data_IF_213427474908
#
_entry.id   IF_213427474908
#
_cell.length_a   1.000
_cell.length_b   1.000
_cell.length_c   1.000
_cell.angle_alpha   90.00
_cell.angle_beta   90.00
_cell.angle_gamma   90.00
#
_symmetry.space_group_name_H-M   'P 1'
#
loop_
_entity.id
_entity.type
_entity.pdbx_description
1 polymer ?
#
# COMPACT_ATOMS: atom_id res chain seq x y z
N UNK A 1 -33.58 50.31 1.02
CA UNK A 1 -32.18 49.96 -0.10
C UNK A 1 -31.15 50.44 1.31
N UNK A 2 -30.85 48.86 1.74
CA UNK A 2 -29.52 48.88 2.55
C UNK A 2 -28.47 47.90 1.23
N UNK A 3 -27.68 49.21 1.02
CA UNK A 3 -26.82 48.57 -0.10
C UNK A 3 -25.55 48.82 0.52
N UNK A 4 -25.16 47.13 1.42
CA UNK A 4 -23.89 47.09 1.85
C UNK A 4 -22.79 47.05 1.16
N UNK A 5 -22.29 47.80 1.17
CA UNK A 5 -21.01 48.07 0.33
C UNK A 5 -19.63 47.52 1.05
N UNK A 6 -18.81 47.05 0.47
CA UNK A 6 -17.61 45.92 1.50
C UNK A 6 -17.14 47.37 0.81
N UNK A 7 -16.08 47.49 2.63
CA UNK A 7 -15.09 49.13 2.40
C UNK A 7 -14.25 49.15 1.60
N UNK A 8 -13.93 50.32 1.26
CA UNK A 8 -12.69 50.22 0.09
C UNK A 8 -11.58 49.40 0.84
N UNK A 9 -11.10 48.91 -0.14
CA UNK A 9 -9.82 48.03 0.42
C UNK A 9 -8.52 49.17 1.32
N UNK A 10 -8.40 50.43 0.94
CA UNK A 10 -7.79 50.82 1.92
C UNK A 10 -8.23 50.98 3.34
N UNK A 11 -9.98 50.74 3.96
CA UNK A 11 -10.30 50.89 5.21
C UNK A 11 -10.17 50.03 5.67
N UNK A 12 -9.92 48.77 5.59
CA UNK A 12 -9.69 47.60 6.51
C UNK A 12 -8.00 47.24 6.73
N UNK A 13 -8.10 46.84 8.10
CA UNK A 13 -6.94 46.26 9.13
C UNK A 13 -6.78 44.55 9.58
N UNK A 14 -6.03 43.98 8.44
CA UNK A 14 -5.83 42.47 9.05
C UNK A 14 -4.44 42.27 9.65
N UNK A 15 -4.70 41.14 10.39
CA UNK A 15 -4.01 40.43 11.25
C UNK A 15 -4.56 39.22 11.16
N UNK A 16 -3.02 38.09 10.95
CA UNK A 16 -3.17 36.98 10.96
C UNK A 16 -2.29 36.28 11.92
N UNK A 17 -2.85 35.51 12.80
CA UNK A 17 -2.66 35.24 13.76
C UNK A 17 -2.27 33.17 14.25
N UNK A 18 -1.54 32.97 13.96
CA UNK A 18 -1.28 31.16 14.68
C UNK A 18 -0.91 30.71 16.05
N UNK A 19 -1.36 29.83 16.04
CA UNK A 19 -1.03 29.08 17.19
C UNK A 19 -1.44 27.77 17.62
N UNK A 20 -0.58 27.00 18.91
CA UNK A 20 -1.09 25.80 18.58
C UNK A 20 -2.49 25.72 19.52
N UNK A 21 -2.93 24.59 18.43
CA UNK A 21 -4.57 24.22 19.16
C UNK A 21 -4.78 23.76 20.32
N UNK A 22 -4.13 23.85 21.37
CA UNK A 22 -4.14 22.52 22.74
C UNK A 22 -3.41 23.54 23.88
N UNK A 23 -2.79 25.24 23.56
CA UNK A 23 -2.46 25.99 24.06
C UNK A 23 -2.12 26.87 23.94
N UNK A 24 -2.78 27.90 24.45
CA UNK A 24 -2.95 29.53 24.33
C UNK A 24 -2.16 30.41 24.37
N UNK A 25 -0.82 29.66 25.30
CA UNK A 25 0.39 30.93 25.44
C UNK A 25 0.81 31.73 24.86
N UNK A 26 1.27 31.43 23.28
CA UNK A 26 1.69 32.26 22.29
C UNK A 26 1.18 32.11 20.94
N UNK A 27 0.49 33.50 20.85
CA UNK A 27 0.30 34.33 19.72
C UNK A 27 1.34 34.52 18.57
N UNK A 28 1.27 34.11 17.41
CA UNK A 28 2.25 34.62 16.61
C UNK A 28 1.83 35.24 15.64
N UNK A 29 2.21 36.75 15.57
CA UNK A 29 1.42 36.96 14.23
C UNK A 29 2.50 36.95 13.16
N UNK A 30 1.63 36.59 12.01
CA UNK A 30 2.32 35.80 10.99
C UNK A 30 2.32 37.21 9.57
N UNK A 31 1.32 37.82 9.41
CA UNK A 31 0.72 38.44 8.47
C UNK A 31 -0.14 40.07 8.90
N UNK A 32 0.03 41.34 8.42
CA UNK A 32 -0.95 42.45 8.06
C UNK A 32 -1.56 42.38 7.04
N UNK A 33 -1.02 41.64 6.23
CA UNK A 33 -1.96 41.41 5.01
C UNK A 33 -3.36 40.93 4.40
N UNK A 34 -3.80 42.00 3.29
CA UNK A 34 -5.00 41.32 2.91
C UNK A 34 -5.29 39.90 2.30
N UNK A 35 -3.45 39.28 1.80
CA UNK A 35 -3.06 38.31 1.45
C UNK A 35 -1.67 37.66 2.15
N UNK A 36 -1.99 36.15 2.84
CA UNK A 36 -0.97 35.99 3.46
C UNK A 36 -0.16 34.91 2.67
N UNK A 37 1.23 35.29 3.10
CA UNK A 37 2.15 34.27 2.41
C UNK A 37 3.20 33.88 3.21
N UNK A 38 3.81 32.98 4.00
CA UNK A 38 4.65 32.77 4.94
C UNK A 38 5.39 31.38 4.85
N UNK A 39 6.58 31.17 5.07
CA UNK A 39 7.47 30.25 5.45
C UNK A 39 6.68 29.19 6.63
N UNK A 40 6.39 28.24 6.56
CA UNK A 40 5.90 27.33 7.56
C UNK A 40 7.52 26.91 8.69
N UNK A 41 7.69 27.32 9.88
CA UNK A 41 9.36 26.56 10.66
C UNK A 41 8.52 26.24 11.88
N UNK A 42 7.17 26.23 12.07
CA UNK A 42 6.67 25.31 13.26
C UNK A 42 6.79 23.80 13.21
N UNK A 43 7.34 23.07 14.07
CA UNK A 43 7.24 21.59 14.19
C UNK A 43 5.95 21.01 13.87
N UNK A 44 6.15 19.57 13.07
CA UNK A 44 4.87 19.06 12.75
C UNK A 44 3.74 18.99 14.20
N UNK A 45 2.54 19.12 14.09
CA UNK A 45 1.44 19.19 14.89
C UNK A 45 0.26 19.81 14.27
N UNK A 46 -0.74 20.33 15.25
CA UNK A 46 -2.14 21.02 14.92
C UNK A 46 -2.13 22.20 15.30
N UNK A 47 -2.37 23.19 14.40
CA UNK A 47 -2.40 25.03 14.71
C UNK A 47 -3.81 25.52 14.51
N UNK A 48 -4.16 26.73 15.41
CA UNK A 48 -5.25 27.36 14.88
C UNK A 48 -4.25 28.67 14.10
N UNK A 49 -4.98 29.07 12.67
CA UNK A 49 -5.20 30.15 12.02
C UNK A 49 -5.66 30.88 12.17
N UNK A 50 -6.11 31.87 12.83
CA UNK A 50 -7.15 33.10 12.88
C UNK A 50 -6.82 34.14 12.21
N UNK A 51 -7.94 34.71 11.27
CA UNK A 51 -7.62 35.70 10.46
C UNK A 51 -8.77 36.82 11.26
N UNK A 52 -8.23 37.55 11.63
CA UNK A 52 -8.94 38.98 12.17
C UNK A 52 -8.50 40.28 11.10
N UNK A 53 -10.29 40.82 10.86
CA UNK A 53 -10.18 42.01 10.12
C UNK A 53 -11.07 42.87 10.57
N UNK A 54 -10.49 44.31 10.46
CA UNK A 54 -11.19 45.19 11.03
C UNK A 54 -11.52 46.46 9.91
N UNK A 55 -12.68 46.95 10.11
CA UNK A 55 -12.90 47.93 9.55
C UNK A 55 -12.79 49.74 10.46
N UNK A 56 -11.39 50.15 9.95
CA UNK A 56 -11.16 51.34 10.23
C UNK A 56 -12.07 52.48 10.44
N UNK A 57 -13.07 52.80 10.03
CA UNK A 57 -14.24 53.45 9.78
C UNK A 57 -15.51 53.48 10.67
N UNK A 58 -16.01 52.39 10.68
CA UNK A 58 -16.61 51.63 11.47
C UNK A 58 -16.61 50.90 13.19
N UNK A 59 -15.00 50.70 13.26
CA UNK A 59 -14.59 49.96 14.15
C UNK A 59 -15.00 48.87 14.37
N UNK A 60 -16.20 48.04 13.51
CA UNK A 60 -16.08 46.56 13.46
C UNK A 60 -15.18 45.45 12.79
N UNK A 61 -15.02 44.40 14.08
CA UNK A 61 -13.94 43.50 13.69
C UNK A 61 -14.57 42.06 13.32
N UNK A 62 -14.40 41.39 12.49
CA UNK A 62 -14.60 39.99 12.21
C UNK A 62 -13.89 39.05 12.33
N UNK A 63 -13.78 38.03 12.44
CA UNK A 63 -13.01 37.15 12.71
C UNK A 63 -12.86 35.91 11.88
N UNK A 64 -12.52 34.99 11.63
CA UNK A 64 -12.46 33.63 10.53
C UNK A 64 -11.40 32.91 11.18
N UNK A 65 -11.77 31.49 11.51
CA UNK A 65 -10.85 30.48 12.28
C UNK A 65 -10.37 29.92 10.66
N UNK A 66 -9.23 29.16 10.98
CA UNK A 66 -8.67 27.96 9.73
C UNK A 66 -7.73 27.25 10.65
N UNK A 67 -7.82 25.94 9.89
CA UNK A 67 -6.78 25.06 10.72
C UNK A 67 -5.72 24.34 9.80
N UNK A 68 -4.28 24.70 10.45
CA UNK A 68 -3.58 23.92 10.06
C UNK A 68 -3.19 22.82 10.53
N UNK A 69 -2.58 21.76 9.88
CA UNK A 69 -1.66 20.58 9.90
C UNK A 69 -0.27 20.61 9.30
N UNK A 70 0.63 21.00 10.41
CA UNK A 70 2.18 20.85 10.03
C UNK A 70 2.66 19.64 10.09
N UNK A 71 3.69 19.09 9.35
CA UNK A 71 3.58 17.82 9.01
C UNK A 71 5.34 17.45 8.47
N UNK A 72 5.92 16.76 9.10
CA UNK A 72 7.38 15.99 8.32
C UNK A 72 7.07 15.67 7.08
N UNK A 73 8.04 15.54 6.37
CA UNK A 73 7.88 15.16 4.81
C UNK A 73 8.01 13.75 4.43
N UNK A 74 8.49 12.88 5.95
CA UNK A 74 8.53 11.54 6.02
C UNK A 74 6.66 11.27 6.34
N UNK A 75 6.04 11.72 6.77
CA UNK A 75 4.54 11.90 7.78
C UNK A 75 3.18 10.80 6.79
N UNK A 76 3.84 11.02 5.55
CA UNK A 76 2.89 10.23 4.40
C UNK A 76 2.74 10.32 3.28
N UNK A 77 2.96 9.10 2.77
CA UNK A 77 3.06 9.55 0.92
C UNK A 77 3.11 7.99 0.21
N UNK A 78 3.45 8.12 -0.96
CA UNK A 78 3.87 6.79 -1.66
C UNK A 78 5.28 6.67 -1.64
N UNK A 79 5.96 5.54 -0.91
CA UNK A 79 7.90 4.90 -0.76
C UNK A 79 7.67 4.29 -2.13
N UNK A 80 8.95 4.48 -2.58
CA UNK A 80 9.18 4.24 -4.48
C UNK A 80 10.49 3.82 -3.83
N UNK A 81 10.76 2.35 -3.84
CA UNK A 81 11.99 1.93 -3.81
C UNK A 81 12.53 1.92 -5.17
N UNK A 82 13.71 2.53 -5.54
CA UNK A 82 14.20 2.59 -7.25
C UNK A 82 15.56 2.10 -6.64
N UNK A 83 16.48 1.55 -7.87
CA UNK A 83 17.41 1.09 -7.74
C UNK A 83 18.04 1.85 -8.88
N UNK A 84 19.83 2.38 -8.33
CA UNK A 84 20.50 3.57 -9.42
C UNK A 84 21.66 3.41 -9.35
N UNK A 85 22.64 3.29 -10.29
CA UNK A 85 24.21 3.60 -9.65
C UNK A 85 24.30 2.27 -8.81
N UNK A 86 23.92 1.04 -9.15
CA UNK A 86 23.88 -0.03 -8.33
C UNK A 86 23.21 -0.29 -7.16
N UNK A 87 22.68 0.44 -6.65
CA UNK A 87 22.01 0.32 -5.39
C UNK A 87 20.88 0.91 -5.16
N UNK A 88 20.00 0.04 -4.35
CA UNK A 88 18.69 0.40 -4.01
C UNK A 88 18.18 1.74 -3.42
N UNK A 89 17.36 2.60 -3.19
CA UNK A 89 17.07 3.48 -2.23
C UNK A 89 16.07 3.47 -2.76
N UNK A 90 14.94 5.15 -1.65
CA UNK A 90 13.82 5.24 -1.25
C UNK A 90 13.23 6.56 -1.65
N UNK A 91 12.43 6.49 -2.13
CA UNK A 91 11.91 8.27 -2.76
C UNK A 91 10.66 8.17 -1.85
N UNK A 92 9.92 9.41 -1.27
CA UNK A 92 8.45 9.36 -1.18
C UNK A 92 7.96 10.10 -2.03
N UNK A 93 6.64 10.49 -2.45
CA UNK A 93 5.62 11.39 -3.48
C UNK A 93 4.79 11.27 -2.27
N UNK A 94 4.94 12.86 -2.01
CA UNK A 94 3.91 13.17 -1.20
C UNK A 94 2.73 13.86 -1.42
N UNK A 95 1.86 13.69 -0.35
CA UNK A 95 0.09 14.23 -1.20
C UNK A 95 0.03 15.51 -1.69
N UNK A 96 0.84 16.70 -1.60
CA UNK A 96 1.11 17.66 -2.03
C UNK A 96 2.06 17.54 -3.56
N UNK A 97 2.07 16.47 -3.96
CA UNK A 97 2.81 15.69 -5.57
C UNK A 97 4.45 16.51 -5.70
N UNK A 98 4.94 16.64 -4.44
CA UNK A 98 6.16 16.83 -4.30
C UNK A 98 6.64 15.30 -4.40
N UNK A 99 8.49 15.25 -4.59
CA UNK A 99 8.68 14.12 -4.17
C UNK A 99 10.59 14.02 -3.62
N UNK A 100 10.67 13.87 -2.44
CA UNK A 100 11.80 13.79 -2.09
C UNK A 100 12.25 12.41 -2.07
N UNK A 101 13.73 12.65 -2.77
CA UNK A 101 15.17 11.58 -2.91
C UNK A 101 15.76 10.92 -1.91
N UNK A 102 15.99 9.95 -1.98
CA UNK A 102 16.68 9.34 -1.61
C UNK A 102 16.92 9.39 -0.32
N UNK A 103 15.91 9.23 0.55
CA UNK A 103 15.40 9.48 2.05
C UNK A 103 15.81 8.30 2.99
N UNK A 104 16.45 7.14 2.70
CA UNK A 104 16.81 6.07 3.02
C UNK A 104 18.64 6.67 3.79
N UNK A 105 19.36 6.83 2.61
CA UNK A 105 20.57 7.49 2.71
C UNK A 105 21.21 8.62 2.67
N UNK A 106 19.95 9.25 2.42
CA UNK A 106 20.30 10.96 3.48
C UNK A 106 19.85 10.66 4.76
N UNK A 107 19.33 10.02 5.43
CA UNK A 107 18.65 9.62 6.86
C UNK A 107 20.03 8.70 7.61
N UNK A 108 21.13 7.95 6.56
CA UNK A 108 21.78 6.94 7.31
C UNK A 108 23.30 7.66 6.84
N UNK A 109 23.85 8.56 6.97
CA UNK A 109 24.68 8.86 6.84
C UNK A 109 25.52 8.44 5.51
N UNK A 110 25.03 7.93 3.81
CA UNK A 110 24.66 7.97 2.58
C UNK A 110 24.97 6.33 2.69
N UNK A 111 24.28 5.32 3.42
CA UNK A 111 24.74 4.17 3.53
C UNK A 111 23.56 3.72 2.80
N UNK A 112 23.50 2.83 2.02
CA UNK A 112 22.67 2.54 0.45
C UNK A 112 22.30 0.90 0.71
N UNK A 113 20.73 0.46 0.26
CA UNK A 113 20.54 -0.71 -0.01
C UNK A 113 20.95 -1.27 -0.71
N UNK A 114 20.90 -3.02 -1.02
CA UNK A 114 21.86 -3.91 -1.92
C UNK A 114 20.58 -3.81 -2.99
N UNK A 115 21.37 -3.77 -3.91
CA UNK A 115 20.69 -3.54 -5.43
C UNK A 115 20.15 -4.94 -5.78
N UNK A 116 19.80 -4.81 -6.62
CA UNK A 116 18.59 -6.26 -6.94
C UNK A 116 17.01 -5.96 -6.61
N UNK A 117 16.55 -7.10 -6.47
CA UNK A 117 15.37 -7.49 -5.77
C UNK A 117 15.13 -6.60 -4.45
N UNK A 118 14.04 -5.93 -4.33
CA UNK A 118 13.95 -5.02 -3.05
C UNK A 118 12.33 -5.21 -2.83
N UNK A 119 11.92 -4.68 -1.78
CA UNK A 119 10.19 -4.29 -1.33
C UNK A 119 10.06 -3.84 -0.33
N UNK A 120 9.53 -3.06 -0.32
CA UNK A 120 9.23 -2.07 0.76
C UNK A 120 7.93 -2.66 1.80
N UNK A 121 7.70 -2.79 2.95
CA UNK A 121 6.74 -3.23 3.15
C UNK A 121 5.91 -2.14 4.58
N UNK A 122 4.82 -1.79 4.50
CA UNK A 122 4.56 -0.72 5.53
C UNK A 122 2.97 -1.40 6.23
N UNK A 123 2.84 -1.88 7.00
CA UNK A 123 1.60 -1.98 8.38
C UNK A 123 1.42 -1.75 9.80
N UNK A 124 0.72 -1.99 10.44
CA UNK A 124 0.77 -1.65 11.59
C UNK A 124 0.85 -2.75 12.56
N UNK A 125 1.41 -3.07 13.11
CA UNK A 125 1.62 -3.60 14.42
C UNK A 125 1.03 -3.36 15.38
N UNK A 126 -0.24 -3.66 15.67
CA UNK A 126 -1.22 -2.99 16.37
C UNK A 126 -1.21 -1.88 16.17
N UNK A 127 -0.57 -0.55 17.23
CA UNK A 127 -0.84 0.73 17.33
C UNK A 127 0.48 1.24 16.37
N UNK A 128 1.05 0.72 16.14
CA UNK A 128 2.54 0.97 15.74
C UNK A 128 2.97 0.78 14.47
N UNK A 129 3.30 1.65 13.71
CA UNK A 129 3.51 1.52 12.45
C UNK A 129 4.86 1.22 11.88
N UNK A 130 5.01 -0.25 11.48
CA UNK A 130 6.14 -0.88 10.99
C UNK A 130 6.54 -0.47 9.65
N UNK A 131 7.87 -0.29 9.03
CA UNK A 131 8.28 0.21 7.75
C UNK A 131 9.51 -0.88 7.32
N UNK A 132 9.94 -2.06 6.64
CA UNK A 132 10.98 -2.71 6.44
C UNK A 132 11.30 -2.73 4.86
N UNK A 133 12.49 -2.58 4.58
CA UNK A 133 12.90 -2.64 3.17
C UNK A 133 13.64 -4.03 4.00
N UNK A 134 13.41 -4.76 2.48
CA UNK A 134 13.72 -5.98 2.38
C UNK A 134 14.64 -6.08 0.78
N UNK A 135 15.74 -7.07 0.79
CA UNK A 135 16.80 -7.25 0.09
C UNK A 135 17.01 -9.07 -0.37
N UNK A 136 17.44 -9.35 -1.30
CA UNK A 136 17.10 -10.81 -1.67
C UNK A 136 17.74 -11.82 -0.20
N UNK A 137 18.45 -10.96 0.30
CA UNK A 137 19.38 -12.08 1.56
C UNK A 137 19.03 -11.20 2.76
N UNK A 138 18.49 -10.37 2.91
CA UNK A 138 19.18 -9.14 4.25
C UNK A 138 17.40 -8.78 4.49
N UNK A 139 16.94 -7.83 5.26
CA UNK A 139 15.61 -6.87 5.49
C UNK A 139 16.15 -5.79 6.56
N UNK A 140 16.00 -4.69 6.66
CA UNK A 140 16.28 -4.06 7.64
C UNK A 140 14.63 -2.95 7.76
N UNK A 141 14.61 -2.61 9.49
CA UNK A 141 13.63 -2.12 10.12
C UNK A 141 14.04 -0.51 10.03
N UNK A 142 13.24 0.57 9.73
CA UNK A 142 13.34 1.86 10.00
C UNK A 142 12.50 2.45 10.63
N UNK A 143 12.47 3.57 11.34
CA UNK A 143 11.98 4.37 12.26
C UNK A 143 10.83 5.19 11.41
N UNK A 144 9.67 5.01 11.47
CA UNK A 144 8.84 6.08 10.97
C UNK A 144 8.71 7.48 10.71
N UNK A 145 9.06 8.07 10.93
CA UNK A 145 9.48 9.43 11.83
C UNK A 145 10.40 9.92 10.93
N UNK A 146 11.53 9.33 10.91
CA UNK A 146 13.01 9.79 10.45
C UNK A 146 13.64 8.92 9.45
N UNK A 147 13.30 7.93 8.85
CA UNK A 147 13.59 6.70 8.37
C UNK A 147 15.34 6.05 8.73
N UNK A 148 15.79 6.33 9.81
CA UNK A 148 16.92 6.00 10.22
C UNK A 148 16.77 4.54 10.67
N UNK A 149 17.65 3.34 10.48
CA UNK A 149 17.77 2.29 10.54
C UNK A 149 17.61 1.67 12.51
N UNK A 150 16.15 0.89 12.38
CA UNK A 150 16.10 0.74 13.59
C UNK A 150 16.37 -0.70 14.42
N UNK A 151 16.55 -1.53 13.02
CA UNK A 151 16.68 -3.04 13.55
C UNK A 151 17.35 -3.56 12.09
N UNK A 152 18.27 -4.48 12.11
CA UNK A 152 18.44 -5.93 10.77
C UNK A 152 17.50 -6.60 11.21
N UNK A 153 17.36 -7.75 9.80
CA UNK A 153 16.87 -8.97 9.89
C UNK A 153 16.81 -9.97 10.96
N UNK A 154 18.33 -9.73 11.28
CA UNK A 154 18.59 -11.44 12.23
C UNK A 154 17.91 -10.62 14.05
N UNK A 155 17.64 -9.22 13.64
CA UNK A 155 17.05 -8.79 15.39
C UNK A 155 16.02 -9.25 15.65
N UNK A 156 15.26 -9.18 14.62
CA UNK A 156 13.62 -9.94 14.65
C UNK A 156 13.18 -11.57 15.05
N UNK A 157 14.35 -11.94 15.37
CA UNK A 157 14.23 -13.20 15.69
C UNK A 157 14.73 -13.52 17.31
N UNK A 158 14.33 -14.95 17.65
CA UNK A 158 14.70 -14.88 19.08
C UNK A 158 16.00 -15.87 18.82
N UNK A 159 16.42 -16.70 17.71
CA UNK A 159 17.29 -17.28 17.42
C UNK A 159 18.08 -16.67 16.18
N UNK A 160 19.30 -17.17 15.91
CA UNK A 160 19.58 -16.80 15.03
C UNK A 160 18.79 -17.47 13.69
N UNK A 161 18.51 -17.06 12.63
CA UNK A 161 17.47 -18.07 11.81
C UNK A 161 18.28 -18.71 10.55
N UNK A 162 19.70 -18.12 10.48
CA UNK A 162 20.71 -18.43 9.92
C UNK A 162 20.28 -17.54 8.20
N UNK A 163 20.54 -18.31 7.32
CA UNK A 163 20.46 -17.70 5.63
C UNK A 163 18.94 -17.92 5.37
N UNK A 164 18.22 -16.55 5.50
CA UNK A 164 17.24 -15.85 4.63
C UNK A 164 16.82 -15.37 3.52
N UNK A 165 16.01 -15.82 2.56
CA UNK A 165 15.90 -15.31 1.19
C UNK A 165 14.32 -14.44 1.90
N UNK A 166 14.22 -13.23 2.49
CA UNK A 166 13.00 -12.49 2.61
C UNK A 166 11.61 -12.14 1.31
N UNK A 167 10.64 -12.65 1.34
CA UNK A 167 9.43 -12.43 0.56
C UNK A 167 8.65 -10.96 0.63
N UNK A 168 8.38 -11.21 1.66
CA UNK A 168 7.13 -10.40 2.94
C UNK A 168 6.59 -10.52 4.11
N UNK A 169 5.99 -8.88 4.43
CA UNK A 169 5.93 -9.21 5.51
C UNK A 169 4.46 -8.64 5.90
N UNK A 170 3.24 -9.37 6.75
CA UNK A 170 2.16 -8.99 6.97
C UNK A 170 1.76 -9.08 8.31
N UNK A 171 1.14 -8.23 8.41
CA UNK A 171 0.10 -8.13 9.85
C UNK A 171 -1.06 -8.09 9.77
N UNK A 172 -1.84 -8.41 10.87
CA UNK A 172 -3.32 -8.20 10.80
C UNK A 172 -3.53 -8.18 12.41
N UNK A 173 -4.59 -7.77 12.53
CA UNK A 173 -4.38 -7.72 14.40
C UNK A 173 -3.58 -7.88 15.25
N UNK A 174 -3.77 -9.42 15.47
CA UNK A 174 -3.15 -10.27 17.03
C UNK A 174 -1.79 -10.59 16.61
N UNK A 175 -1.38 -11.10 15.10
CA UNK A 175 -0.74 -11.84 14.47
C UNK A 175 0.35 -11.09 13.34
N UNK A 176 1.57 -11.42 13.17
CA UNK A 176 2.58 -10.96 12.40
C UNK A 176 3.26 -12.55 11.65
N UNK A 177 3.43 -12.10 10.18
CA UNK A 177 4.08 -12.88 9.34
C UNK A 177 4.82 -12.30 8.55
N UNK A 178 5.73 -13.36 8.45
CA UNK A 178 7.22 -13.02 7.84
C UNK A 178 7.48 -14.21 7.03
N UNK A 179 7.48 -14.18 5.83
CA UNK A 179 7.40 -14.89 4.73
C UNK A 179 8.75 -15.01 3.77
N UNK A 180 9.15 -16.23 3.31
CA UNK A 180 10.58 -16.14 3.21
C UNK A 180 10.37 -17.20 2.13
N UNK A 181 11.71 -17.49 0.96
CA UNK A 181 11.50 -17.98 -0.11
C UNK A 181 11.56 -19.73 0.51
N UNK A 182 11.39 -20.46 1.53
CA UNK A 182 11.39 -21.58 2.15
C UNK A 182 10.85 -21.73 3.28
N UNK A 183 10.73 -20.91 4.05
CA UNK A 183 10.09 -20.51 5.28
C UNK A 183 8.88 -20.05 5.78
N UNK A 184 7.68 -20.21 6.58
CA UNK A 184 7.15 -18.79 7.23
C UNK A 184 7.03 -18.44 8.69
N UNK A 185 7.27 -17.22 9.32
CA UNK A 185 7.72 -17.63 10.32
C UNK A 185 6.16 -16.35 10.92
N UNK A 186 5.74 -16.67 12.22
CA UNK A 186 4.82 -16.10 12.76
C UNK A 186 5.28 -14.64 13.82
N UNK A 187 4.57 -14.49 14.57
CA UNK A 187 4.89 -13.61 15.63
C UNK A 187 3.12 -13.80 16.48
N UNK A 188 3.31 -13.78 17.32
CA UNK A 188 1.71 -13.78 18.29
C UNK A 188 2.08 -12.31 18.88
N UNK A 189 0.91 -11.28 18.73
CA UNK A 189 1.16 -9.95 18.90
C UNK A 189 -0.27 -9.87 20.51
N UNK A 190 -0.36 -10.65 21.21
CA UNK A 190 -1.12 -10.71 22.48
C UNK A 190 -0.30 -10.83 23.40
N UNK A 191 1.08 -11.08 23.33
CA UNK A 191 1.76 -11.43 24.19
C UNK A 191 2.51 -10.17 25.06
N UNK A 192 3.28 -9.67 25.77
CA UNK A 192 4.05 -8.59 26.11
C UNK A 192 5.41 -8.43 24.99
N UNK A 193 5.59 -7.26 24.27
CA UNK A 193 6.63 -7.60 23.50
C UNK A 193 8.05 -7.15 24.98
N UNK A 194 9.79 -8.11 24.00
CA UNK A 194 9.32 -7.74 22.68
C UNK A 194 8.65 -9.06 21.91
N UNK A 195 8.18 -8.27 20.38
CA UNK A 195 7.37 -9.35 19.59
C UNK A 195 8.72 -9.68 18.65
N UNK A 196 9.23 -11.00 18.45
CA UNK A 196 9.90 -11.59 17.58
C UNK A 196 9.43 -13.12 17.02
N UNK A 197 10.25 -13.19 15.99
CA UNK A 197 9.56 -14.50 15.39
C UNK A 197 10.67 -15.67 15.95
N UNK A 198 9.83 -16.59 16.18
CA UNK A 198 10.64 -17.96 16.65
C UNK A 198 10.68 -18.97 15.46
N UNK A 199 10.35 -20.15 15.65
CA UNK A 199 10.94 -21.07 15.02
C UNK A 199 9.66 -20.70 13.36
N UNK A 200 10.30 -21.71 12.62
CA UNK A 200 9.26 -21.25 11.43
C UNK A 200 8.40 -22.42 11.02
N UNK A 201 7.13 -22.38 10.74
CA UNK A 201 6.34 -23.44 10.35
C UNK A 201 6.73 -24.73 9.96
N UNK A 202 6.90 -25.87 10.50
CA UNK A 202 7.19 -27.13 9.92
C UNK A 202 6.24 -27.55 9.22
N UNK A 203 6.87 -28.47 8.06
CA UNK A 203 6.25 -28.71 6.48
C UNK A 203 7.04 -28.43 5.31
N UNK A 204 7.04 -29.01 4.55
CA UNK A 204 7.41 -29.05 2.58
C UNK A 204 6.53 -28.00 1.97
N UNK A 205 6.66 -26.50 2.14
CA UNK A 205 6.05 -25.57 1.17
C UNK A 205 6.65 -24.78 0.60
N UNK A 206 5.92 -23.95 -0.48
CA UNK A 206 6.95 -22.74 -0.63
C UNK A 206 5.00 -21.60 -0.76
N UNK A 207 5.27 -20.99 -0.10
CA UNK A 207 3.89 -20.17 -0.32
C UNK A 207 4.11 -18.93 -0.80
N UNK A 208 2.92 -18.71 -1.76
CA UNK A 208 3.04 -17.77 -2.33
C UNK A 208 3.08 -16.35 -1.96
N UNK A 209 3.54 -14.95 -1.83
CA UNK A 209 3.70 -14.04 -0.84
C UNK A 209 1.84 -12.95 -1.52
N UNK A 210 1.28 -13.33 -1.05
CA UNK A 210 -0.17 -12.73 -1.16
C UNK A 210 -1.02 -12.40 -0.13
N UNK A 211 -1.22 -11.21 0.21
CA UNK A 211 -1.63 -11.09 1.64
C UNK A 211 -3.32 -11.31 1.17
N UNK A 212 -4.04 -12.45 1.46
CA UNK A 212 -5.76 -12.89 2.02
C UNK A 212 -5.62 -12.87 3.38
N UNK A 213 -6.15 -11.62 3.69
CA UNK A 213 -6.97 -11.52 4.99
C UNK A 213 -7.54 -10.75 5.10
N UNK A 214 -9.05 -10.90 6.33
CA UNK A 214 -9.66 -9.83 6.72
C UNK A 214 -9.80 -9.13 7.47
N UNK A 215 -9.53 -10.40 8.62
CA UNK A 215 -9.92 -10.37 10.33
C UNK A 215 -8.95 -11.23 10.74
N UNK A 216 -8.97 -11.04 12.15
CA UNK A 216 -8.25 -12.34 13.18
C UNK A 216 -8.10 -13.24 12.34
N UNK A 217 -7.23 -14.55 12.33
CA UNK A 217 -6.80 -15.46 11.73
C UNK A 217 -7.81 -16.10 10.59
N UNK A 218 -7.83 -14.61 9.74
CA UNK A 218 -8.01 -15.19 8.01
C UNK A 218 -7.10 -15.27 7.21
N UNK A 219 -6.08 -15.41 7.62
CA UNK A 219 -4.87 -15.85 6.75
C UNK A 219 -5.01 -16.70 6.30
N UNK A 220 -4.99 -17.05 4.67
CA UNK A 220 -4.73 -17.99 4.24
C UNK A 220 -3.85 -17.61 3.01
N UNK A 221 -2.85 -18.66 2.81
CA UNK A 221 -1.86 -19.15 1.80
C UNK A 221 -1.76 -20.05 0.71
N UNK A 222 -1.22 -19.78 -0.62
CA UNK A 222 -1.48 -20.66 -1.30
C UNK A 222 0.01 -21.07 -1.14
N UNK A 223 0.17 -22.88 -0.92
CA UNK A 223 1.43 -23.62 -1.28
C UNK A 223 1.62 -23.83 -3.22
N UNK A 224 2.41 -23.35 -3.49
CA UNK A 224 3.01 -23.70 -5.27
C UNK A 224 3.35 -25.40 -4.96
N UNK A 225 3.85 -25.98 -4.05
CA UNK A 225 4.39 -27.10 -3.99
C UNK A 225 3.28 -28.56 -3.66
N UNK A 226 2.45 -28.11 -2.94
CA UNK A 226 1.45 -29.30 -3.02
C UNK A 226 0.22 -28.76 -3.53
N UNK A 227 0.48 -27.20 -4.32
CA UNK A 227 -0.62 -26.37 -5.09
C UNK A 227 -2.37 -26.36 -4.77
N UNK A 228 -1.81 -25.37 -3.18
CA UNK A 228 -3.04 -25.43 -2.38
C UNK A 228 -3.34 -24.72 -1.39
N UNK A 229 -4.39 -23.94 -0.85
CA UNK A 229 -4.82 -23.38 -0.20
C UNK A 229 -4.45 -24.22 1.68
N UNK A 230 -3.34 -23.63 2.03
CA UNK A 230 -3.64 -23.60 4.03
C UNK A 230 -3.80 -22.29 4.63
N UNK A 231 -4.67 -22.33 5.05
CA UNK A 231 -5.08 -21.69 6.75
C UNK A 231 -4.43 -21.57 7.60
N UNK A 232 -3.74 -20.34 8.34
CA UNK A 232 -3.49 -20.23 9.69
C UNK A 232 -4.21 -19.96 11.05
N UNK A 233 -4.67 -21.29 11.65
CA UNK A 233 -5.44 -20.69 13.10
C UNK A 233 -5.26 -19.94 13.66
N UNK A 234 -6.39 -19.32 14.27
CA UNK A 234 -5.75 -18.62 15.93
C UNK A 234 -5.32 -18.73 16.98
N UNK A 235 -4.75 -18.34 17.89
CA UNK A 235 -4.39 -18.59 19.06
C UNK A 235 -3.43 -19.46 19.26
N UNK A 236 -3.06 -20.16 18.39
CA UNK A 236 -1.62 -21.24 18.65
C UNK A 236 -0.66 -20.60 18.83
N UNK A 237 -0.26 -20.37 19.90
CA UNK A 237 1.24 -19.92 20.37
C UNK A 237 2.46 -20.59 19.22
N UNK A 238 2.79 -21.45 18.23
CA UNK A 238 3.14 -21.74 17.56
C UNK A 238 2.04 -21.45 15.95
N UNK A 239 3.54 -20.77 15.33
CA UNK A 239 3.20 -20.43 13.89
C UNK A 239 2.56 -21.67 13.00
N UNK A 240 1.14 -22.22 12.97
CA UNK A 240 1.23 -23.85 12.41
C UNK A 240 0.21 -22.91 10.83
N UNK A 241 0.40 -24.08 10.00
CA UNK A 241 -0.66 -24.45 8.92
C UNK A 241 -1.66 -25.41 8.71
N UNK A 242 -2.75 -25.21 8.49
CA UNK A 242 -4.31 -26.58 9.03
C UNK A 242 -4.91 -26.11 7.70
N UNK A 243 -5.29 -27.45 7.04
CA UNK A 243 -6.77 -27.80 6.06
C UNK A 243 -7.80 -26.91 6.33
N UNK A 244 -8.46 -26.70 5.24
CA UNK A 244 -9.33 -25.82 5.04
C UNK A 244 -10.85 -26.70 5.72
N UNK A 245 -11.46 -26.29 6.45
CA UNK A 245 -12.72 -26.88 6.44
C UNK A 245 -13.36 -26.82 5.53
N UNK A 246 -13.98 -27.98 4.53
CA UNK A 246 -14.68 -28.08 3.66
C UNK A 246 -16.41 -27.91 3.86
N UNK A 247 -17.26 -27.08 3.75
CA UNK A 247 -18.67 -26.98 3.66
C UNK A 247 -19.22 -28.62 3.55
N UNK A 248 -20.26 -29.29 4.92
CA UNK A 248 -20.32 -30.81 3.95
C UNK A 248 -21.49 -30.86 2.92
N UNK A 249 -21.89 -29.80 3.22
CA UNK A 249 -23.49 -29.51 2.26
C UNK A 249 -23.65 -28.87 0.92
N UNK A 250 -22.22 -27.65 1.03
CA UNK A 250 -22.56 -26.94 -0.04
C UNK A 250 -21.14 -26.89 -1.52
N UNK A 251 -21.74 -27.51 -2.54
CA UNK A 251 -20.85 -27.87 -3.81
C UNK A 251 -20.28 -27.00 -3.84
N UNK A 252 -18.68 -26.82 -3.67
CA UNK A 252 -18.10 -26.02 -4.06
C UNK A 252 -17.42 -26.30 -5.71
N UNK A 253 -17.15 -25.35 -6.87
CA UNK A 253 -16.47 -25.46 -7.46
C UNK A 253 -14.76 -26.39 -7.77
N UNK A 254 -14.33 -25.45 -6.56
CA UNK A 254 -13.14 -26.40 -6.16
C UNK A 254 -12.55 -26.52 -4.81
N UNK A 255 -12.17 -27.82 -4.77
CA UNK A 255 -11.43 -27.87 -3.33
C UNK A 255 -10.12 -27.18 -3.32
N UNK A 256 -10.10 -26.19 -2.12
CA UNK A 256 -9.16 -25.07 -1.90
C UNK A 256 -8.02 -26.32 -1.15
N UNK A 257 -8.53 -27.16 -0.83
CA UNK A 257 -7.26 -28.29 -0.34
C UNK A 257 -6.43 -28.75 -1.46
N UNK A 258 -7.03 -28.55 -2.70
CA UNK A 258 -6.50 -29.75 -3.56
C UNK A 258 -6.69 -28.59 -5.34
N UNK A 259 -6.41 -27.48 -5.17
CA UNK A 259 -6.40 -26.60 -6.86
C UNK A 259 -5.57 -27.75 -7.62
N UNK A 260 -4.35 -28.13 -7.55
CA UNK A 260 -3.86 -28.78 -8.70
C UNK A 260 -3.03 -27.87 -9.31
N UNK A 261 -2.94 -26.24 -9.56
CA UNK A 261 -2.62 -25.81 -10.35
C UNK A 261 -1.57 -24.64 -10.43
N UNK A 262 -0.75 -24.52 -11.10
CA UNK A 262 0.14 -23.34 -11.00
C UNK A 262 -0.25 -21.75 -10.66
N UNK A 263 0.36 -20.88 -9.38
CA UNK A 263 -0.44 -20.15 -9.20
C UNK A 263 -0.17 -18.80 -9.90
N UNK A 264 -0.52 -18.05 -10.46
CA UNK A 264 0.23 -16.96 -11.18
C UNK A 264 -0.24 -15.35 -10.22
N UNK A 265 -1.30 -15.52 -10.01
CA UNK A 265 -1.57 -13.76 -8.88
C UNK A 265 -2.98 -14.51 -7.87
N UNK A 266 -2.81 -14.24 -6.96
CA UNK A 266 -3.61 -13.29 -5.68
C UNK A 266 -3.80 -12.40 -5.29
N UNK A 267 -5.61 -12.08 -4.92
CA UNK A 267 -5.17 -10.69 -4.40
C UNK A 267 -6.72 -10.73 -3.84
N UNK A 268 -6.93 -9.44 -2.39
CA UNK A 268 -8.23 -9.14 -1.71
C UNK A 268 -9.33 -8.33 -2.79
N UNK A 269 -10.43 -9.37 -3.04
CA UNK A 269 -11.48 -8.45 -3.63
C UNK A 269 -12.26 -7.80 -2.99
N UNK A 270 -13.07 -7.30 -3.34
CA UNK A 270 -14.40 -6.49 -2.53
C UNK A 270 -14.62 -7.31 -1.50
N UNK A 271 -14.87 -6.66 -0.59
CA UNK A 271 -15.75 -7.38 1.10
C UNK A 271 -14.89 -8.80 1.45
N UNK A 272 -14.86 -9.09 1.50
CA UNK A 272 -14.35 -11.03 2.23
C UNK A 272 -14.33 -11.49 0.86
N UNK A 273 -14.46 -11.64 -0.59
CA UNK A 273 -13.86 -11.99 -1.85
C UNK A 273 -12.28 -11.98 -1.97
N UNK A 274 -11.89 -12.71 -2.20
CA UNK A 274 -10.61 -12.79 -3.16
C UNK A 274 -10.19 -13.33 -4.49
N UNK A 275 -9.87 -12.77 -5.44
CA UNK A 275 -9.26 -13.41 -6.69
C UNK A 275 -7.93 -14.41 -7.05
N UNK A 276 -8.20 -14.81 -7.35
CA UNK A 276 -6.80 -15.55 -8.64
C UNK A 276 -7.09 -16.15 -9.65
N UNK A 277 -5.47 -16.04 -10.04
CA UNK A 277 -5.56 -16.28 -11.82
C UNK A 277 -4.84 -17.70 -11.46
N UNK A 278 -5.06 -18.84 -12.08
CA UNK A 278 -3.93 -20.26 -12.40
C UNK A 278 -3.98 -20.20 -13.37
N UNK A 279 -2.92 -20.91 -13.63
CA UNK A 279 -2.41 -21.38 -15.10
C UNK A 279 -2.39 -23.40 -14.97
N UNK A 280 -2.59 -24.58 -15.63
CA UNK A 280 -2.44 -25.58 -15.99
C UNK A 280 -1.05 -26.11 -15.56
N UNK A 281 -0.64 -27.16 -15.05
CA UNK A 281 0.77 -27.15 -15.15
C UNK A 281 1.51 -27.40 -16.23
N UNK A 282 0.56 -27.90 -17.48
CA UNK A 282 0.92 -28.16 -18.58
C UNK A 282 1.22 -26.32 -19.45
N UNK A 283 0.63 -25.50 -18.82
CA UNK A 283 0.62 -24.23 -19.46
C UNK A 283 -0.72 -24.13 -20.64
N UNK A 284 -1.61 -24.73 -20.70
CA UNK A 284 -2.73 -24.95 -22.03
C UNK A 284 -3.41 -24.31 -21.64
N UNK A 285 -3.82 -24.23 -20.33
CA UNK A 285 -5.15 -23.58 -19.94
C UNK A 285 -5.25 -22.13 -18.70
N UNK A 286 -6.05 -22.05 -18.10
CA UNK A 286 -6.00 -20.48 -17.32
C UNK A 286 -7.46 -20.83 -16.63
N UNK A 287 -7.17 -20.38 -15.72
CA UNK A 287 -8.48 -20.60 -14.35
C UNK A 287 -8.41 -19.07 -13.92
N UNK A 288 -9.28 -18.99 -13.34
CA UNK A 288 -10.26 -17.79 -12.55
C UNK A 288 -10.75 -18.24 -11.62
N UNK A 289 -10.41 -18.28 -10.33
CA UNK A 289 -11.07 -18.34 -8.99
C UNK A 289 -11.74 -17.13 -8.27
N UNK A 290 -12.99 -17.29 -7.86
CA UNK A 290 -13.60 -16.13 -6.88
C UNK A 290 -13.97 -17.24 -5.77
N UNK A 291 -12.94 -16.83 -4.20
CA UNK A 291 -13.49 -17.31 -3.26
C UNK A 291 -13.64 -16.27 -2.61
N UNK A 292 -14.72 -16.95 -1.17
CA UNK A 292 -14.92 -15.82 -0.14
C UNK A 292 -13.90 -16.23 0.96
N UNK A 293 -13.06 -15.55 1.50
CA UNK A 293 -12.26 -16.26 2.85
C UNK A 293 -13.23 -15.99 3.91
N UNK A 294 -12.99 -17.00 4.53
CA UNK A 294 -13.51 -17.08 5.87
C UNK A 294 -13.11 -17.90 6.96
N UNK A 295 -11.56 -17.74 6.75
CA UNK A 295 -10.56 -18.34 7.51
C UNK A 295 -10.43 -20.24 6.99
N UNK A 296 -10.50 -20.70 8.59
CA UNK A 296 -10.30 -22.34 8.45
C UNK A 296 -11.63 -22.65 7.86
N UNK A 297 -12.89 -21.86 7.24
CA UNK A 297 -14.14 -22.46 6.44
C UNK A 297 -14.13 -21.48 5.01
N UNK A 298 -12.65 -20.53 4.58
CA UNK A 298 -12.94 -20.38 3.03
C UNK A 298 -13.39 -21.40 2.31
N UNK A 299 -13.70 -20.31 1.50
CA UNK A 299 -14.79 -21.31 -0.11
C UNK A 299 -14.65 -20.36 -1.41
N UNK A 300 -14.30 -21.64 -2.20
CA UNK A 300 -14.85 -21.51 -4.10
C UNK A 300 -16.28 -21.09 -4.18
N UNK A 301 -16.07 -19.63 -4.92
CA UNK A 301 -17.39 -19.27 -5.30
C UNK A 301 -17.90 -19.63 -6.97
N UNK A 302 -16.50 -19.08 -7.54
CA UNK A 302 -16.66 -19.09 -8.84
C UNK A 302 -15.56 -19.50 -9.76
N UNK A 303 -15.66 -20.32 -10.79
CA UNK A 303 -14.37 -20.73 -11.16
C UNK A 303 -14.57 -20.64 -13.07
N UNK A 304 -13.54 -19.91 -13.32
CA UNK A 304 -13.74 -19.85 -14.90
C UNK A 304 -12.08 -20.58 -15.47
N UNK A 305 -12.68 -21.17 -16.78
CA UNK A 305 -11.27 -21.81 -17.22
C UNK A 305 -11.58 -21.01 -18.79
N UNK A 306 -10.33 -20.52 -19.01
CA UNK A 306 -10.11 -19.79 -20.51
C UNK A 306 -8.97 -20.46 -20.87
N UNK A 307 -9.02 -20.80 -22.34
CA UNK A 307 -8.15 -21.26 -23.19
C UNK A 307 -6.70 -21.01 -22.62
N UNK A 308 -5.12 -21.64 -23.35
CA UNK A 308 -4.00 -21.00 -23.44
C UNK A 308 -4.09 -19.64 -24.24
N UNK A 309 -2.94 -18.80 -24.47
CA UNK A 309 -2.87 -17.36 -25.48
C UNK A 309 -3.87 -15.97 -24.42
N UNK A 310 -4.69 -16.12 -23.30
CA UNK A 310 -4.57 -14.65 -23.29
C UNK A 310 -3.33 -14.39 -22.82
N UNK A 311 -3.62 -12.34 -22.95
CA UNK A 311 -2.70 -12.12 -22.66
C UNK A 311 -2.14 -11.72 -20.68
N UNK A 312 -3.32 -12.57 -20.15
CA UNK A 312 -3.53 -12.85 -19.06
C UNK A 312 -2.53 -13.53 -18.30
N UNK A 313 -1.88 -14.56 -19.53
CA UNK A 313 -1.33 -15.74 -18.92
C UNK A 313 0.16 -15.47 -19.04
N UNK A 314 0.41 -13.91 -19.35
CA UNK A 314 2.06 -13.57 -19.78
C UNK A 314 2.13 -12.43 -19.09
N UNK A 315 1.39 -12.10 -18.36
CA UNK A 315 0.99 -10.68 -17.61
C UNK A 315 2.30 -10.21 -16.19
N UNK A 316 2.60 -8.91 -16.81
CA UNK A 316 4.07 -8.77 -15.73
C UNK A 316 3.43 -8.13 -14.64
N UNK A 317 2.06 -8.08 -14.51
CA UNK A 317 1.34 -7.75 -13.10
C UNK A 317 0.43 -8.13 -12.82
N UNK A 318 0.02 -7.82 -11.73
CA UNK A 318 -1.66 -8.10 -11.56
C UNK A 318 -2.41 -7.49 -10.41
N UNK A 319 -3.52 -6.76 -10.19
CA UNK A 319 -4.01 -6.05 -9.24
C UNK A 319 -5.78 -5.94 -9.15
N UNK A 320 -6.21 -7.28 -8.35
CA UNK A 320 -7.65 -7.68 -7.85
C UNK A 320 -8.16 -6.44 -7.48
N UNK A 321 -9.56 -5.79 -7.94
CA UNK A 321 -10.17 -4.71 -7.52
C UNK A 321 -10.59 -4.82 -5.94
N UNK A 322 -10.63 -3.72 -4.91
CA UNK A 322 -11.33 -3.70 -3.69
C UNK A 322 -12.36 -3.19 -3.77
N UNK A 323 -12.77 -2.76 -5.03
CA UNK A 323 -14.56 -2.09 -4.95
C UNK A 323 -15.67 -3.36 -5.92
N UNK A 324 -14.89 -3.42 -6.75
CA UNK A 324 -15.80 -4.34 -8.10
C UNK A 324 -14.99 -5.53 -8.18
N UNK A 325 -15.69 -6.70 -9.04
CA UNK A 325 -15.17 -8.25 -9.21
C UNK A 325 -14.37 -8.19 -10.35
N UNK A 326 -13.24 -7.72 -9.95
CA UNK A 326 -12.32 -7.09 -11.72
C UNK A 326 -10.90 -7.48 -11.22
N UNK A 327 -9.89 -8.02 -12.44
CA UNK A 327 -8.42 -7.88 -12.16
C UNK A 327 -7.90 -7.12 -12.98
N UNK A 328 -7.32 -6.11 -12.66
CA UNK A 328 -6.38 -5.64 -13.70
C UNK A 328 -5.11 -6.07 -13.45
N UNK A 329 -4.69 -6.36 -14.36
CA UNK A 329 -3.13 -7.15 -15.51
C UNK A 329 -2.57 -5.90 -16.38
N UNK A 330 -1.11 -6.35 -16.09
CA UNK A 330 -0.12 -5.47 -17.23
C UNK A 330 0.22 -6.29 -18.51
N UNK A 331 -0.27 -6.45 -19.83
CA UNK A 331 0.87 -7.27 -20.90
C UNK A 331 1.31 -5.61 -21.98
N UNK A 332 2.26 -6.50 -21.97
CA UNK A 332 3.57 -5.47 -22.49
C UNK A 332 3.43 -4.25 -22.43
N UNK A 333 3.34 -3.28 -22.68
CA UNK A 333 2.86 -1.42 -22.42
C UNK A 333 1.34 -1.27 -22.34
N UNK A 334 0.58 -2.27 -21.94
CA UNK A 334 -0.63 -1.91 -21.71
C UNK A 334 -1.72 -2.52 -20.36
N UNK A 335 -2.48 -1.84 -19.74
CA UNK A 335 -3.28 -2.24 -18.89
C UNK A 335 -4.35 -2.42 -19.24
N UNK A 336 -4.74 -3.64 -18.81
CA UNK A 336 -6.04 -4.25 -19.15
C UNK A 336 -6.73 -4.89 -18.11
N UNK A 337 -8.15 -4.89 -18.08
CA UNK A 337 -9.22 -5.16 -16.53
C UNK A 337 -9.89 -6.61 -17.66
N UNK A 338 -10.22 -7.15 -16.39
CA UNK A 338 -10.95 -8.83 -16.61
C UNK A 338 -12.19 -8.59 -15.67
N UNK A 339 -13.20 -8.82 -16.26
CA UNK A 339 -14.90 -8.79 -15.89
C UNK A 339 -14.73 -10.07 -15.32
N UNK A 340 -14.61 -10.71 -13.96
CA UNK A 340 -14.59 -11.49 -13.38
C UNK A 340 -16.35 -12.43 -13.66
N UNK A 341 -17.67 -11.39 -13.52
CA UNK A 341 -18.97 -11.97 -13.65
C UNK A 341 -19.25 -11.46 -14.84
N UNK A 342 -18.88 -10.70 -16.28
CA UNK A 342 -19.29 -10.79 -17.09
C UNK A 342 -18.22 -11.37 -18.22
N UNK A 343 -17.29 -11.89 -17.39
CA UNK A 343 -16.26 -12.43 -18.51
C UNK A 343 -16.12 -12.00 -19.48
N UNK A 344 -15.45 -10.88 -19.62
CA UNK A 344 -14.89 -10.50 -21.19
C UNK A 344 -13.76 -9.05 -20.19
N UNK A 345 -12.83 -9.18 -21.39
CA UNK A 345 -11.11 -8.03 -21.35
C UNK A 345 -11.50 -6.90 -21.96
N UNK A 346 -10.82 -5.82 -21.15
CA UNK A 346 -11.22 -4.55 -21.72
C UNK A 346 -9.87 -4.03 -21.43
N UNK A 347 -9.24 -3.56 -22.64
CA UNK A 347 -8.13 -2.38 -22.79
C UNK A 347 -8.45 -1.07 -22.05
N UNK A 348 -7.97 -0.54 -20.78
CA UNK A 348 -7.97 0.56 -20.53
C UNK A 348 -7.24 1.40 -19.91
N UNK A 349 -6.02 0.81 -20.63
CA UNK A 349 -4.92 1.92 -21.16
C UNK A 349 -3.98 2.01 -21.80
N UNK A 350 -3.13 2.53 -22.65
CA UNK A 350 -1.72 2.30 -23.45
C UNK A 350 -0.51 3.33 -22.84
N UNK A 351 0.24 2.28 -22.30
CA UNK A 351 1.71 3.15 -22.04
C UNK A 351 2.33 3.74 -23.57
N UNK A 352 3.21 4.59 -23.32
CA UNK A 352 4.41 4.98 -24.60
C UNK A 352 4.90 3.73 -24.84
N UNK A 353 5.33 3.62 -25.91
CA UNK A 353 6.14 2.34 -26.76
C UNK A 353 7.39 2.03 -26.11
N UNK A 354 7.05 0.76 -25.38
CA UNK A 354 8.76 0.24 -24.88
C UNK A 354 8.77 0.20 -23.63
N UNK A 355 6.98 0.85 -23.06
CA UNK A 355 7.08 0.83 -21.11
C UNK A 355 6.95 -0.44 -21.05
N UNK A 356 7.65 -0.61 -19.93
CA UNK A 356 7.48 -1.86 -18.95
C UNK A 356 6.81 -1.55 -17.72
N UNK A 357 5.55 -2.37 -17.61
CA UNK A 357 5.11 -2.07 -16.29
C UNK A 357 6.23 -3.21 -15.35
N UNK A 358 5.70 -2.38 -13.76
CA UNK A 358 7.04 -3.09 -13.30
C UNK A 358 5.83 -3.63 -11.70
N UNK A 359 5.05 -2.39 -11.46
CA UNK A 359 4.46 -2.87 -9.98
C UNK A 359 3.08 -1.97 -10.38
N UNK A 360 2.28 -2.73 -9.68
CA UNK A 360 0.79 -1.88 -9.84
C UNK A 360 0.73 -1.99 -8.14
N UNK A 361 -0.35 -1.11 -7.46
CA UNK A 361 -0.84 -1.09 -6.23
C UNK A 361 -2.75 0.08 -6.28
N UNK A 362 -3.22 -0.38 -4.71
CA UNK A 362 -3.96 0.16 -4.18
C UNK A 362 -3.47 1.20 -3.71
N UNK A 363 -4.22 2.63 -3.54
CA UNK A 363 -4.26 3.26 -2.59
C UNK A 363 -5.04 3.12 -1.58
N UNK A 364 -4.34 2.60 -0.42
CA UNK A 364 -5.36 2.60 1.34
C UNK A 364 -5.01 3.74 1.85
N UNK A 365 -5.65 4.11 2.58
CA UNK A 365 -5.07 5.46 3.74
C UNK A 365 -6.17 4.60 5.23
N UNK A 366 -5.84 3.52 6.22
CA UNK A 366 -6.50 3.34 7.05
C UNK A 366 -6.93 4.35 8.08
N UNK A 367 -6.17 5.67 7.91
CA UNK A 367 -5.98 6.66 8.82
C UNK A 367 -8.03 6.94 8.90
N UNK A 368 -8.10 7.60 7.28
CA UNK A 368 -9.30 8.37 6.50
C UNK A 368 -10.17 7.61 6.01
N UNK A 369 -11.11 6.78 6.57
CA UNK A 369 -11.72 5.40 5.60
C UNK A 369 -12.66 6.35 5.11
N UNK A 370 -12.75 7.48 4.71
CA UNK A 370 -13.48 8.50 3.91
C UNK A 370 -13.04 9.12 2.96
N UNK A 371 -11.77 8.56 3.03
CA UNK A 371 -10.99 9.04 1.62
C UNK A 371 -11.70 8.69 0.25
N UNK A 372 -11.80 9.24 -0.82
CA UNK A 372 -12.17 8.82 -1.68
C UNK A 372 -11.35 8.11 -2.71
N UNK A 373 -10.11 8.44 -2.54
CA UNK A 373 -8.98 7.49 -3.28
C UNK A 373 -8.95 5.84 -2.66
N UNK A 374 -9.18 6.16 -1.83
CA UNK A 374 -9.36 4.72 -1.08
C UNK A 374 -9.90 3.77 -1.71
N UNK A 375 -9.00 2.72 -2.12
CA UNK A 375 -9.02 1.42 -3.10
C UNK A 375 -9.63 2.12 -4.59
N UNK A 376 -9.72 3.35 -4.73
CA UNK A 376 -9.97 3.49 -6.15
C UNK A 376 -8.98 4.47 -7.22
N UNK A 377 -7.84 4.50 -6.58
CA UNK A 377 -6.44 4.99 -7.32
C UNK A 377 -5.67 3.95 -6.82
N UNK A 378 -5.99 4.08 -8.46
CA UNK A 378 -4.27 2.47 -8.97
C UNK A 378 -3.09 3.85 -9.09
N UNK A 379 -2.24 2.98 -8.44
CA UNK A 379 -0.77 3.53 -8.91
C UNK A 379 0.03 2.45 -9.39
N UNK A 380 0.75 2.73 -10.59
CA UNK A 380 1.63 2.24 -11.05
C UNK A 380 2.56 2.44 -11.48
N UNK A 381 3.72 1.43 -11.08
CA UNK A 381 5.42 1.87 -11.25
C UNK A 381 5.78 1.14 -12.62
N UNK A 382 6.24 2.04 -13.68
CA UNK A 382 6.96 1.39 -14.92
C UNK A 382 8.01 2.14 -15.51
N UNK A 383 8.57 1.16 -16.23
CA UNK A 383 9.98 1.72 -17.07
C UNK A 383 10.03 2.72 -18.11
N UNK A 384 10.87 3.47 -18.33
CA UNK A 384 10.51 3.96 -19.93
C UNK A 384 12.37 4.39 -19.97
N UNK A 385 12.94 3.20 -20.81
CA UNK A 385 13.90 3.86 -21.18
C UNK A 385 14.87 3.13 -19.91
N UNK A 386 15.71 4.17 -19.55
CA UNK A 386 16.32 4.33 -18.01
C UNK A 386 15.66 4.67 -17.09
N UNK A 387 14.57 5.44 -17.39
CA UNK A 387 14.01 6.71 -16.33
C UNK A 387 12.60 5.29 -15.74
N UNK A 388 12.70 5.47 -14.34
CA UNK A 388 11.54 4.88 -13.48
C UNK A 388 10.37 5.67 -13.95
N UNK A 389 9.14 5.63 -13.78
CA UNK A 389 7.94 6.80 -13.56
C UNK A 389 6.84 5.74 -12.96
N UNK A 390 6.24 6.96 -12.09
CA UNK A 390 4.72 6.18 -11.38
C UNK A 390 3.69 7.05 -11.59
N UNK A 391 2.86 6.50 -11.86
CA UNK A 391 1.66 6.73 -12.91
C UNK A 391 0.59 6.68 -11.83
N UNK A 392 -0.24 7.88 -11.47
CA UNK A 392 -1.64 7.45 -10.63
C UNK A 392 -3.02 7.86 -10.86
N UNK A 393 -3.84 6.60 -11.81
CA UNK A 393 -4.75 6.23 -12.44
C UNK A 393 -6.16 5.99 -11.13
N UNK A 394 -6.72 7.40 -10.92
CA UNK A 394 -8.53 7.46 -10.80
C UNK A 394 -9.12 6.43 -11.38
N UNK A 395 -9.77 5.32 -10.30
CA UNK A 395 -10.83 4.34 -11.14
C UNK A 395 -12.20 4.62 -10.59
N UNK A 396 -12.80 4.50 -11.32
CA UNK A 396 -14.30 4.98 -11.25
C UNK A 396 -14.98 3.57 -10.91
N UNK A 397 -16.30 4.30 -10.21
CA UNK A 397 -17.19 2.47 -10.08
C UNK A 397 -17.71 1.95 -10.57
N UNK A 398 -17.31 2.57 -12.19
CA UNK A 398 -17.68 0.60 -13.21
C UNK A 398 -15.78 0.22 -13.55
N UNK A 399 -15.40 0.54 -12.66
CA UNK A 399 -13.73 -0.31 -12.64
C UNK A 399 -13.08 0.17 -13.88
N UNK A 400 -13.63 1.14 -14.58
CA UNK A 400 -12.62 2.06 -15.80
C UNK A 400 -11.96 3.28 -15.07
N UNK A 401 -10.86 3.46 -16.14
CA UNK A 401 -9.81 4.77 -15.47
C UNK A 401 -10.49 6.04 -16.01
N UNK A 402 -10.59 6.53 -14.89
CA UNK A 402 -11.44 7.87 -15.08
C UNK A 402 -11.35 9.12 -16.10
N UNK A 403 -11.77 9.71 -16.99
CA UNK A 403 -11.23 10.09 -17.97
C UNK A 403 -10.14 9.50 -19.14
N UNK A 404 -9.71 8.28 -18.92
CA UNK A 404 -9.30 7.47 -19.91
C UNK A 404 -7.59 7.75 -19.42
N UNK A 405 -7.37 8.55 -18.58
CA UNK A 405 -5.92 9.10 -18.48
C UNK A 405 -5.21 8.67 -16.85
N UNK A 406 -3.96 9.02 -16.66
CA UNK A 406 -3.50 8.91 -15.27
C UNK A 406 -4.03 10.54 -14.87
N UNK A 407 -4.18 11.01 -13.62
CA UNK A 407 -4.08 11.98 -13.31
C UNK A 407 -2.64 12.61 -12.53
N UNK A 408 -1.65 12.08 -12.39
CA UNK A 408 -0.37 12.53 -11.95
C UNK A 408 0.63 11.38 -12.81
N UNK A 409 1.83 11.67 -13.17
CA UNK A 409 2.87 11.15 -13.58
C UNK A 409 3.73 11.77 -12.94
N UNK A 410 4.86 10.77 -12.04
CA UNK A 410 5.94 11.00 -11.50
C UNK A 410 7.46 10.76 -12.21
N UNK A 411 8.17 11.34 -12.79
CA UNK A 411 9.58 10.35 -13.54
C UNK A 411 10.90 10.97 -12.38
N UNK A 412 12.11 10.73 -13.11
CA UNK A 412 13.30 10.87 -12.36
C UNK A 412 13.62 9.67 -11.38
N UNK A 413 13.01 8.74 -11.46
CA UNK A 413 13.26 7.34 -10.57
C UNK A 413 14.21 6.36 -11.19
N UNK A 414 15.55 5.59 -10.63
CA UNK A 414 16.33 4.73 -11.22
C UNK A 414 14.97 3.96 -11.77
N UNK A 415 15.78 2.29 -11.36
CA UNK A 415 14.71 1.24 -12.09
C UNK A 415 13.58 0.65 -10.91
N UNK A 416 12.60 1.18 -11.19
CA UNK A 416 11.78 0.94 -9.70
C UNK A 416 11.48 -0.95 -9.32
N UNK A 417 11.92 -0.93 -7.98
CA UNK A 417 11.45 -2.24 -7.98
C UNK A 417 10.15 -2.54 -7.21
N UNK A 418 10.04 -1.76 -5.93
CA UNK A 418 8.35 -1.95 -5.37
C UNK A 418 7.59 -0.52 -5.02
N UNK A 419 6.87 -0.48 -4.74
CA UNK A 419 6.29 0.86 -4.15
C UNK A 419 5.19 0.32 -3.60
N UNK A 420 4.89 0.67 -2.24
CA UNK A 420 3.92 1.13 -1.13
C UNK A 420 3.22 2.55 -0.49
N UNK A 421 1.80 2.70 -0.15
CA UNK A 421 1.60 4.00 0.18
C UNK A 421 1.55 3.49 1.81
N UNK A 422 2.23 4.84 2.52
CA UNK A 422 2.51 5.12 3.70
C UNK A 422 1.38 6.01 4.30
N UNK A 423 0.40 5.49 4.98
CA UNK A 423 -0.48 6.43 5.94
C UNK A 423 0.27 7.30 7.13
N UNK A 424 -0.40 8.40 7.02
CA UNK A 424 0.25 8.88 8.67
C UNK A 424 0.17 8.21 9.73
N UNK A 425 1.12 8.16 10.58
CA UNK A 425 1.73 6.89 11.56
C UNK A 425 -0.09 7.30 12.93
#
# INVERSE_FOLDING_TARGET
>A
DMIQTIPAKDGLEYDWVMYPGSSAPYRVQISDSSKVRFFMKEEPGMYDLDLFVKDKTTNVGFYKKFYVKVTSVFNQGWLVMDEKNGHNDISIIQPNNTVERAIYSKSNNGEYLPAGWGKVCVYNRRTEQMIYFLSTNDGIQVNKANFVRSSRMKDWFFLDPGAIKPLDVFAQSTEEHFLTRDKAYGANLTVTPPYKYGFSTMGNYYLAPYQLSINIGSFIFYDTIAQRFWFRPVGNGDYALANISLPANTPQPWNLNNIGKRLLYAGMGPSSNFSAVFESNQRDSLFLLRGLLNGGSSVSQIVDTLPAGQLMQTASQYLASRSVQHIYFASDNKLYRWDLLAKTQTLVYTFPAGTEVRKMKWYYNNKSSTDPDNYNLMMVAAQEGAEGKVYMFPIALTGDITGGTYRNVFGGFGQIRDVTYKPAP
#
